data_IF_001578695414
#
_entry.id   IF_001578695414
#
_cell.length_a   1.000
_cell.length_b   1.000
_cell.length_c   1.000
_cell.angle_alpha   90.00
_cell.angle_beta   90.00
_cell.angle_gamma   90.00
#
_symmetry.space_group_name_H-M   'P 1'
#
loop_
_entity.id
_entity.type
_entity.pdbx_description
1 polymer ?
#
# COMPACT_ATOMS: atom_id res chain seq x y z
N UNK A 1 -30.53 20.00 -16.70
CA UNK A 1 -30.80 19.05 -15.68
C UNK A 1 -29.84 17.65 -15.52
N UNK A 2 -28.86 17.30 -16.53
CA UNK A 2 -27.62 16.34 -16.68
C UNK A 2 -26.66 17.19 -15.83
N UNK A 3 -26.12 18.39 -15.99
CA UNK A 3 -25.38 18.82 -14.96
C UNK A 3 -25.12 18.88 -13.87
N UNK A 4 -26.37 18.86 -12.84
CA UNK A 4 -27.08 18.97 -11.80
C UNK A 4 -26.74 17.83 -10.90
N UNK A 5 -27.07 16.72 -12.41
CA UNK A 5 -27.29 15.09 -12.00
C UNK A 5 -25.84 14.67 -11.49
N UNK A 6 -24.51 15.15 -12.48
CA UNK A 6 -23.44 14.88 -12.71
C UNK A 6 -22.73 15.61 -11.14
N UNK A 7 -22.90 16.40 -11.00
CA UNK A 7 -22.22 16.92 -9.52
C UNK A 7 -23.06 16.83 -8.75
N UNK A 8 -23.54 16.55 -8.35
CA UNK A 8 -24.57 15.61 -6.91
C UNK A 8 -23.84 14.24 -6.92
N UNK A 9 -23.29 13.54 -7.96
CA UNK A 9 -22.58 12.39 -8.00
C UNK A 9 -21.49 12.37 -7.71
N UNK A 10 -20.28 12.95 -7.93
CA UNK A 10 -19.00 13.44 -7.66
C UNK A 10 -19.44 13.63 -6.14
N UNK A 11 -19.79 14.53 -5.78
CA UNK A 11 -20.33 14.61 -3.82
C UNK A 11 -20.19 13.73 -3.25
N UNK A 12 -21.40 12.38 -3.76
CA UNK A 12 -21.57 11.28 -3.21
C UNK A 12 -20.38 10.44 -2.97
N UNK A 13 -19.47 10.77 -3.87
CA UNK A 13 -18.05 9.76 -3.67
C UNK A 13 -17.06 10.24 -2.84
N UNK A 14 -16.99 11.32 -2.57
CA UNK A 14 -16.17 12.05 -2.10
C UNK A 14 -16.70 11.58 -0.56
N UNK A 15 -17.63 12.12 0.09
CA UNK A 15 -18.02 11.59 1.21
C UNK A 15 -18.36 10.32 1.55
N UNK A 16 -18.44 9.43 0.42
CA UNK A 16 -18.29 7.68 0.90
C UNK A 16 -16.87 7.24 1.06
N UNK A 17 -15.72 8.09 -0.03
CA UNK A 17 -13.94 7.79 0.85
C UNK A 17 -13.93 8.67 1.86
N UNK A 18 -14.70 10.06 2.48
CA UNK A 18 -14.56 10.34 4.06
C UNK A 18 -15.07 9.46 5.12
N UNK A 19 -15.74 8.58 4.80
CA UNK A 19 -16.56 7.93 5.48
C UNK A 19 -15.95 6.82 6.05
N UNK A 20 -15.25 6.34 4.40
CA UNK A 20 -14.49 4.65 4.74
C UNK A 20 -13.15 5.07 5.28
N UNK A 21 -12.68 6.59 5.02
CA UNK A 21 -11.51 6.73 5.77
C UNK A 21 -11.47 6.80 7.36
N UNK A 22 -12.46 7.22 7.66
CA UNK A 22 -12.77 7.79 9.14
C UNK A 22 -13.20 6.45 9.76
N UNK A 23 -13.87 4.87 9.26
CA UNK A 23 -14.23 4.18 9.93
C UNK A 23 -12.51 3.15 9.67
N UNK A 24 -12.23 3.48 8.61
CA UNK A 24 -10.44 2.34 8.80
C UNK A 24 -9.85 3.35 9.90
N UNK A 25 -9.83 4.24 9.71
CA UNK A 25 -8.42 5.56 10.94
C UNK A 25 -9.12 4.99 12.30
N UNK A 26 -10.49 4.88 12.41
CA UNK A 26 -10.98 3.99 13.77
C UNK A 26 -10.55 2.81 14.34
N UNK A 27 -10.87 2.23 13.08
CA UNK A 27 -10.69 0.61 12.93
C UNK A 27 -9.10 0.27 13.70
N UNK A 28 -8.12 1.03 12.69
CA UNK A 28 -6.77 0.91 12.99
C UNK A 28 -6.11 0.95 14.56
N UNK A 29 -6.96 1.48 15.68
CA UNK A 29 -6.68 2.02 16.62
C UNK A 29 -7.27 0.31 17.46
N UNK A 30 -8.10 -0.48 16.97
CA UNK A 30 -8.39 -1.66 17.62
C UNK A 30 -7.05 -2.81 17.30
N UNK A 31 -6.40 -2.14 16.78
CA UNK A 31 -5.07 -3.26 16.23
C UNK A 31 -3.85 -2.49 17.54
N UNK A 32 -3.72 -1.64 18.40
CA UNK A 32 -2.91 -1.05 18.80
C UNK A 32 -2.31 -2.00 20.08
N UNK A 33 -1.46 -2.49 20.08
CA UNK A 33 -0.82 -3.69 21.04
C UNK A 33 -0.79 -2.92 22.25
N UNK A 34 -1.20 -4.53 23.42
CA UNK A 34 -1.87 -3.97 24.71
C UNK A 34 -0.86 -3.75 25.30
N UNK A 35 0.84 -4.10 25.08
CA UNK A 35 1.79 -3.15 25.85
C UNK A 35 1.95 -2.05 25.42
N UNK A 36 1.51 -1.37 24.51
CA UNK A 36 1.69 0.09 24.04
C UNK A 36 0.76 1.07 24.31
N UNK A 37 1.54 2.15 24.81
CA UNK A 37 0.38 3.63 25.42
C UNK A 37 0.72 4.52 24.12
N UNK A 38 -0.54 4.86 23.70
CA UNK A 38 0.10 6.22 22.70
C UNK A 38 0.00 7.55 23.42
N UNK A 39 -0.59 7.78 24.36
CA UNK A 39 -0.90 8.77 25.29
C UNK A 39 -0.42 8.96 26.88
N UNK A 40 -0.30 9.67 27.18
CA UNK A 40 -0.32 10.30 28.62
C UNK A 40 -1.27 10.24 29.86
N UNK A 41 -2.58 11.10 28.23
CA UNK A 41 -3.68 11.32 29.32
C UNK A 41 -4.36 10.52 29.36
N UNK A 42 -4.89 9.92 30.75
CA UNK A 42 -5.98 9.32 30.98
C UNK A 42 -7.51 8.80 30.06
N UNK A 43 -7.92 9.77 29.94
CA UNK A 43 -9.19 9.56 28.93
C UNK A 43 -8.56 9.35 27.61
N UNK A 44 -7.56 9.59 26.96
CA UNK A 44 -7.31 8.73 25.68
C UNK A 44 -6.53 7.71 25.80
N UNK A 45 -6.38 7.21 26.98
CA UNK A 45 -6.29 5.52 27.76
C UNK A 45 -7.31 4.86 27.80
N UNK A 46 -8.47 5.58 27.96
CA UNK A 46 -9.30 4.64 27.74
C UNK A 46 -9.91 4.64 27.10
N UNK A 47 -10.08 5.83 26.18
CA UNK A 47 -10.53 5.45 24.31
C UNK A 47 -9.90 4.45 23.77
N UNK A 48 -8.68 4.36 24.19
CA UNK A 48 -7.29 3.44 23.29
C UNK A 48 -7.93 1.79 24.08
N UNK A 49 -8.31 1.79 25.11
CA UNK A 49 -7.94 0.56 25.77
C UNK A 49 -10.10 -0.15 25.10
N UNK A 50 -11.14 1.06 24.78
CA UNK A 50 -11.82 0.74 24.73
C UNK A 50 -11.83 -0.43 22.63
N UNK A 51 -11.04 0.47 22.61
CA UNK A 51 -10.87 0.20 20.96
C UNK A 51 -10.03 -1.31 21.30
N UNK A 52 -8.82 -1.55 21.76
CA UNK A 52 -8.14 -2.46 22.02
C UNK A 52 -8.84 -3.88 22.65
N UNK A 53 -10.00 -3.58 23.51
CA UNK A 53 -11.44 -4.10 23.71
C UNK A 53 -11.95 -5.19 22.15
N UNK A 54 -11.85 -4.05 21.26
CA UNK A 54 -12.74 -4.46 20.43
C UNK A 54 -11.47 -5.48 19.90
N UNK A 55 -10.51 -5.06 19.76
CA UNK A 55 -9.51 -5.68 18.59
C UNK A 55 -9.05 -7.35 19.03
N UNK A 56 -8.98 -7.23 20.64
CA UNK A 56 -8.27 -8.14 21.00
C UNK A 56 -9.33 -9.19 22.20
N UNK A 57 -10.22 -8.71 22.43
CA UNK A 57 -10.94 -9.11 23.26
C UNK A 57 -12.55 -10.02 22.32
N UNK A 58 -12.93 -8.58 21.62
CA UNK A 58 -13.97 -9.28 20.49
C UNK A 58 -13.91 -9.58 19.50
N UNK A 59 -13.20 -10.36 18.56
CA UNK A 59 -12.39 -10.89 17.72
C UNK A 59 -13.15 -11.17 16.65
N UNK A 60 -13.97 -11.67 16.31
CA UNK A 60 -15.36 -12.01 15.45
C UNK A 60 -15.65 -10.70 15.28
N UNK A 61 -16.49 -9.88 16.41
CA UNK A 61 -16.85 -8.46 15.45
C UNK A 61 -15.89 -7.38 15.08
N UNK A 62 -14.66 -7.43 15.63
CA UNK A 62 -13.66 -6.93 15.05
C UNK A 62 -13.26 -7.33 13.64
N UNK A 63 -13.23 -8.26 13.36
CA UNK A 63 -12.97 -9.29 12.02
C UNK A 63 -14.25 -9.05 11.03
N UNK A 64 -15.41 -8.99 11.17
CA UNK A 64 -16.13 -8.44 10.90
C UNK A 64 -16.80 -6.93 10.07
N UNK A 65 -15.91 -6.23 11.50
CA UNK A 65 -16.13 -4.70 10.76
C UNK A 65 -14.89 -4.52 9.64
N UNK A 66 -13.69 -5.33 10.27
CA UNK A 66 -12.52 -5.39 8.66
C UNK A 66 -13.28 -5.43 7.58
N UNK A 67 -13.63 -6.94 7.76
CA UNK A 67 -14.27 -7.82 6.23
C UNK A 67 -15.34 -6.21 5.61
N UNK A 68 -16.34 -5.82 6.44
CA UNK A 68 -17.28 -4.86 6.19
C UNK A 68 -16.62 -3.99 5.56
N UNK A 69 -15.55 -3.09 6.32
CA UNK A 69 -14.84 -2.02 5.81
C UNK A 69 -14.15 -1.88 4.41
N UNK A 70 -13.28 -3.31 4.51
CA UNK A 70 -12.90 -3.76 3.50
C UNK A 70 -13.94 -3.87 1.96
N UNK A 71 -14.90 -4.50 2.17
CA UNK A 71 -15.92 -4.64 1.26
C UNK A 71 -16.24 -3.48 0.57
N UNK A 72 -16.86 -2.08 1.27
CA UNK A 72 -16.99 -1.02 1.31
C UNK A 72 -16.22 -0.19 0.82
N UNK A 73 -14.97 -0.02 1.28
CA UNK A 73 -14.02 0.27 -0.18
C UNK A 73 -13.66 -0.26 -1.25
N UNK A 74 -13.69 -1.62 -1.22
CA UNK A 74 -13.27 -1.71 -2.93
C UNK A 74 -14.82 -1.89 -3.80
N UNK A 75 -16.37 -1.50 -2.94
CA UNK A 75 -17.65 -0.99 -3.72
C UNK A 75 -16.85 0.67 -4.11
N UNK A 76 -16.82 1.13 -3.27
CA UNK A 76 -16.76 2.56 -3.46
C UNK A 76 -15.41 2.90 -5.11
N UNK A 77 -14.17 1.65 -4.59
CA UNK A 77 -12.84 2.12 -5.80
C UNK A 77 -13.93 1.45 -7.21
N UNK A 78 -14.26 0.29 -7.09
CA UNK A 78 -15.79 -0.04 -8.52
C UNK A 78 -16.37 1.16 -8.80
N UNK A 79 -17.38 1.78 -8.31
CA UNK A 79 -18.16 2.58 -8.77
C UNK A 79 -17.06 4.11 -9.09
N UNK A 80 -15.93 4.61 -8.73
CA UNK A 80 -14.81 5.10 -8.83
C UNK A 80 -14.35 4.94 -10.16
N UNK A 81 -14.20 3.62 -10.57
CA UNK A 81 -13.55 2.97 -11.91
C UNK A 81 -14.50 3.54 -12.76
N UNK A 82 -16.19 2.84 -12.81
CA UNK A 82 -17.35 3.05 -13.22
C UNK A 82 -17.42 4.31 -14.21
N UNK A 83 -17.22 4.87 -13.10
CA UNK A 83 -17.37 6.75 -13.35
C UNK A 83 -16.53 7.72 -13.75
N UNK A 84 -14.91 6.88 -13.46
CA UNK A 84 -14.06 7.12 -14.51
C UNK A 84 -13.72 7.03 -16.00
N UNK A 85 -14.26 5.24 -16.08
CA UNK A 85 -14.45 4.89 -17.04
C UNK A 85 -15.55 5.93 -18.40
N UNK A 86 -16.56 6.21 -17.44
CA UNK A 86 -17.46 6.67 -18.34
C UNK A 86 -16.96 8.24 -18.40
N UNK A 87 -15.91 8.87 -18.19
CA UNK A 87 -16.04 10.00 -18.13
C UNK A 87 -16.57 11.03 -17.38
N UNK A 88 -17.47 10.17 -16.05
CA UNK A 88 -17.95 11.21 -15.20
C UNK A 88 -17.59 11.43 -13.64
N UNK A 89 -15.90 11.19 -13.75
CA UNK A 89 -15.06 11.17 -12.66
C UNK A 89 -14.02 11.51 -13.31
N UNK A 90 -13.79 13.00 -13.17
CA UNK A 90 -12.31 13.95 -13.54
C UNK A 90 -11.46 13.89 -12.59
N UNK A 91 -10.32 14.30 -13.17
CA UNK A 91 -9.10 14.43 -12.02
C UNK A 91 -8.86 15.18 -11.06
N UNK A 92 -9.49 15.72 -11.09
CA UNK A 92 -9.62 17.32 -10.29
C UNK A 92 -10.68 16.70 -9.45
N UNK A 93 -11.69 15.90 -9.10
CA UNK A 93 -12.28 14.90 -8.24
C UNK A 93 -11.11 13.56 -7.44
N UNK A 94 -10.88 13.54 -8.47
CA UNK A 94 -9.71 12.50 -7.73
C UNK A 94 -8.53 12.84 -6.94
N UNK A 95 -8.20 13.99 -7.58
CA UNK A 95 -6.69 14.40 -6.25
C UNK A 95 -7.76 15.03 -4.85
N UNK A 96 -9.06 15.35 -5.15
CA UNK A 96 -9.84 15.92 -3.59
C UNK A 96 -10.14 14.44 -2.93
N UNK A 97 -10.20 13.58 -3.48
CA UNK A 97 -10.12 12.02 -3.14
C UNK A 97 -9.50 11.81 -2.49
N UNK A 98 -8.06 11.97 -2.95
CA UNK A 98 -6.68 11.42 -2.60
C UNK A 98 -6.24 12.17 -1.74
N UNK A 99 -6.50 13.49 -1.50
CA UNK A 99 -6.47 14.77 -0.28
C UNK A 99 -6.61 13.90 0.72
N UNK A 100 -8.08 13.94 0.69
CA UNK A 100 -9.39 13.58 1.90
C UNK A 100 -8.59 12.13 2.36
N UNK A 101 -8.35 11.39 1.45
CA UNK A 101 -8.28 10.03 2.28
C UNK A 101 -6.56 10.24 2.90
N UNK A 102 -5.84 11.10 2.27
CA UNK A 102 -4.65 11.03 2.83
C UNK A 102 -4.58 11.58 3.93
N UNK A 103 -5.41 12.92 4.01
CA UNK A 103 -4.96 13.64 5.11
C UNK A 103 -5.65 12.71 6.50
N UNK A 104 -6.95 12.21 6.11
CA UNK A 104 -7.63 11.29 7.16
C UNK A 104 -6.54 9.95 7.72
N UNK A 105 -5.77 9.22 6.83
CA UNK A 105 -5.29 8.31 7.31
C UNK A 105 -3.79 8.37 7.31
N UNK A 106 -3.15 9.04 7.59
CA UNK A 106 -1.63 9.96 7.83
C UNK A 106 -1.92 9.60 9.14
N UNK A 107 -3.19 10.03 10.41
CA UNK A 107 -3.29 9.93 11.73
C UNK A 107 -2.91 8.40 12.04
N UNK A 108 -3.55 7.71 11.23
CA UNK A 108 -4.42 6.40 11.67
C UNK A 108 -3.02 5.77 12.22
N UNK A 109 -3.37 4.37 13.29
CA UNK A 109 -2.24 3.41 13.78
C UNK A 109 -1.79 2.26 12.41
N UNK A 110 -0.79 2.00 12.56
CA UNK A 110 -0.24 0.81 11.60
C UNK A 110 -0.70 0.03 12.14
N UNK A 111 -2.02 -0.87 11.40
CA UNK A 111 -2.77 -1.90 11.88
C UNK A 111 -2.13 -3.23 11.20
N UNK A 112 -2.00 -3.20 10.57
CA UNK A 112 -1.65 -4.04 9.40
C UNK A 112 0.05 -4.69 9.52
N UNK A 113 0.73 -4.09 10.04
CA UNK A 113 2.06 -3.88 9.70
C UNK A 113 2.77 -4.22 11.30
N UNK A 114 3.99 -4.38 11.69
CA UNK A 114 4.74 -4.38 12.72
C UNK A 114 6.49 -3.35 11.80
N UNK A 115 6.23 -3.37 10.95
CA UNK A 115 7.72 -2.89 10.20
C UNK A 115 7.91 -1.55 10.74
N UNK A 116 6.93 -0.69 10.89
CA UNK A 116 7.02 1.08 11.21
C UNK A 116 8.05 1.10 12.42
N UNK A 117 7.85 -0.15 13.49
CA UNK A 117 8.37 -0.22 14.52
C UNK A 117 9.85 -0.50 14.61
N UNK A 118 9.93 -1.51 13.97
CA UNK A 118 11.26 -2.30 13.09
C UNK A 118 11.50 -0.63 12.52
N UNK A 119 11.16 0.02 11.50
CA UNK A 119 11.89 1.40 11.33
C UNK A 119 12.84 1.91 12.20
N UNK A 120 11.52 2.11 13.43
CA UNK A 120 11.88 3.12 14.40
C UNK A 120 12.94 2.28 15.38
N UNK A 121 13.01 0.87 15.90
CA UNK A 121 13.85 0.30 16.27
C UNK A 121 15.35 0.37 15.28
N UNK A 122 15.50 0.30 14.26
CA UNK A 122 16.91 -0.20 13.22
C UNK A 122 17.75 1.43 13.04
N UNK A 123 16.49 2.66 13.42
CA UNK A 123 17.05 4.15 13.45
C UNK A 123 17.73 4.61 14.90
N UNK A 124 16.98 3.54 16.01
CA UNK A 124 17.45 3.51 17.16
C UNK A 124 18.79 2.86 17.43
N UNK A 125 18.92 1.72 16.61
CA UNK A 125 20.40 1.24 16.78
C UNK A 125 21.03 1.55 16.32
N UNK A 126 21.20 2.59 14.76
CA UNK A 126 22.22 3.44 14.17
C UNK A 126 22.64 4.79 15.04
N UNK A 127 21.59 5.50 15.73
CA UNK A 127 21.87 6.76 16.42
C UNK A 127 22.12 7.02 17.70
N UNK A 128 21.29 5.65 18.53
CA UNK A 128 21.41 5.83 19.86
C UNK A 128 22.78 4.98 20.72
N UNK A 129 22.12 3.48 19.93
CA UNK A 129 23.17 2.42 20.63
C UNK A 129 24.79 2.56 19.54
N UNK A 130 24.60 3.24 18.55
CA UNK A 130 25.67 3.71 17.59
C UNK A 130 26.36 1.80 17.54
N UNK A 131 25.60 1.20 16.66
CA UNK A 131 25.81 -0.13 16.64
C UNK A 131 25.35 -0.53 14.82
N UNK A 132 25.56 -1.39 14.31
CA UNK A 132 25.33 -1.54 12.65
C UNK A 132 24.10 -2.52 12.78
N UNK A 133 22.67 -2.05 12.48
CA UNK A 133 21.43 -3.17 12.51
C UNK A 133 21.85 -4.38 11.77
N UNK A 134 22.97 -4.57 10.98
CA UNK A 134 23.22 -6.12 10.55
C UNK A 134 24.20 -6.85 11.25
N UNK A 135 24.54 -6.76 12.35
CA UNK A 135 25.10 -7.35 13.24
C UNK A 135 25.16 -7.51 14.60
N UNK A 136 23.71 -6.92 14.78
CA UNK A 136 22.63 -7.41 16.36
C UNK A 136 21.59 -7.02 15.66
N UNK A 137 20.70 -7.77 17.47
CA UNK A 137 19.31 -8.46 16.28
C UNK A 137 18.64 -7.41 17.70
N UNK A 138 17.49 -7.34 17.38
CA UNK A 138 16.74 -6.48 18.65
C UNK A 138 16.19 -7.04 19.79
N UNK A 139 15.98 -8.20 19.97
CA UNK A 139 16.17 -9.38 20.88
C UNK A 139 17.41 -9.08 21.88
N UNK A 140 18.17 -8.62 21.57
CA UNK A 140 19.76 -8.47 22.24
C UNK A 140 19.60 -7.42 23.51
N UNK A 141 18.82 -6.47 22.67
CA UNK A 141 18.20 -5.18 23.96
C UNK A 141 17.13 -5.72 24.56
N UNK A 142 16.30 -6.65 24.51
CA UNK A 142 15.63 -6.90 26.11
C UNK A 142 15.48 -6.75 27.14
N UNK A 143 14.75 -5.97 27.81
CA UNK A 143 14.70 -5.18 29.12
C UNK A 143 15.75 -4.14 29.13
N UNK A 144 16.23 -3.44 28.21
CA UNK A 144 17.06 -2.24 28.03
C UNK A 144 15.74 -1.70 27.08
N UNK A 145 15.45 -1.82 25.80
CA UNK A 145 14.44 -0.87 24.90
C UNK A 145 12.71 -1.72 25.29
N UNK A 146 11.95 -0.92 26.09
CA UNK A 146 10.67 -1.09 25.83
C UNK A 146 9.94 -1.65 24.72
N UNK A 147 11.09 -0.81 23.52
CA UNK A 147 10.02 -1.24 22.33
C UNK A 147 9.93 -2.68 21.73
N UNK A 148 10.99 -3.16 21.69
CA UNK A 148 11.07 -4.66 21.99
C UNK A 148 10.17 -5.58 22.13
N UNK A 149 9.50 -4.95 23.20
CA UNK A 149 8.05 -5.68 23.39
C UNK A 149 6.84 -6.08 22.19
N UNK A 150 6.85 -4.62 22.24
CA UNK A 150 5.43 -4.32 20.65
C UNK A 150 6.00 -4.50 18.80
N UNK A 151 7.36 -5.29 18.86
CA UNK A 151 8.43 -5.58 17.98
C UNK A 151 8.08 -6.58 17.30
N UNK A 152 7.78 -7.29 16.05
CA UNK A 152 8.13 -8.61 15.53
C UNK A 152 9.32 -8.51 14.64
N UNK A 153 9.36 -9.92 14.20
CA UNK A 153 10.81 -10.48 14.14
C UNK A 153 12.37 -9.84 14.50
N UNK A 154 12.22 -9.76 15.87
CA UNK A 154 13.26 -9.21 16.93
C UNK A 154 14.58 -10.46 17.09
N UNK A 155 14.08 -11.67 16.91
CA UNK A 155 15.11 -12.71 16.71
C UNK A 155 16.23 -12.36 14.95
N UNK A 156 16.04 -11.47 14.36
CA UNK A 156 16.85 -11.26 13.16
C UNK A 156 17.49 -10.17 13.15
N UNK A 157 18.32 -9.79 12.59
CA UNK A 157 19.08 -8.76 11.90
C UNK A 157 18.14 -7.67 10.92
N UNK A 158 18.57 -6.31 10.61
CA UNK A 158 17.78 -5.43 9.75
C UNK A 158 17.70 -6.09 8.15
N UNK A 159 16.01 -6.15 7.34
CA UNK A 159 16.58 -6.96 6.60
C UNK A 159 15.82 -5.83 5.45
N UNK A 160 16.24 -4.63 6.12
CA UNK A 160 16.05 -3.80 5.57
C UNK A 160 17.42 -2.65 4.57
N UNK A 161 17.06 -2.20 3.26
CA UNK A 161 18.64 -1.57 2.31
C UNK A 161 18.96 -0.42 3.38
N UNK A 162 20.47 -0.48 3.40
CA UNK A 162 21.14 0.77 3.74
C UNK A 162 20.34 2.24 3.66
N UNK A 163 19.66 2.23 2.53
CA UNK A 163 19.21 3.43 1.99
C UNK A 163 17.53 3.71 2.62
N UNK A 164 17.11 2.89 2.87
CA UNK A 164 16.33 2.90 3.48
C UNK A 164 16.48 3.54 5.22
N UNK A 165 17.26 2.55 5.58
CA UNK A 165 17.77 3.29 6.71
C UNK A 165 17.95 4.71 7.48
N UNK A 166 18.93 4.62 5.93
CA UNK A 166 19.57 6.44 6.28
C UNK A 166 18.23 7.67 6.61
N UNK A 167 17.26 7.36 5.20
CA UNK A 167 15.90 8.13 5.13
C UNK A 167 15.24 7.78 6.69
N UNK A 168 15.37 6.55 6.92
CA UNK A 168 14.34 6.74 8.69
C UNK A 168 14.99 7.35 9.66
N UNK A 169 16.43 8.04 9.61
CA UNK A 169 17.13 8.59 10.57
C UNK A 169 16.65 9.84 10.75
N UNK A 170 16.35 10.74 10.03
CA UNK A 170 15.48 12.38 10.06
C UNK A 170 14.46 12.43 10.85
N UNK A 171 13.34 10.87 10.52
CA UNK A 171 11.96 10.74 10.82
C UNK A 171 12.04 10.26 12.76
N UNK A 172 13.47 9.68 12.91
CA UNK A 172 13.40 10.01 14.01
C UNK A 172 14.16 10.49 14.74
N UNK A 173 14.56 11.20 14.17
CA UNK A 173 15.20 12.47 15.14
C UNK A 173 14.31 13.84 15.40
N UNK A 174 13.69 14.24 14.30
CA UNK A 174 12.55 14.82 14.33
C UNK A 174 11.32 14.07 15.31
N UNK A 175 11.01 13.12 16.04
CA UNK A 175 10.78 12.46 16.79
C UNK A 175 10.59 13.04 18.54
N UNK A 176 11.64 13.99 18.93
CA UNK A 176 12.54 14.12 19.67
C UNK A 176 11.90 13.27 21.01
N UNK A 177 12.26 12.14 20.71
CA UNK A 177 12.35 11.12 21.87
C UNK A 177 10.97 10.77 22.00
N UNK A 178 10.14 11.11 21.58
CA UNK A 178 8.19 10.54 21.53
C UNK A 178 8.16 9.53 20.09
N UNK A 179 7.81 8.79 20.78
CA UNK A 179 7.82 7.62 19.68
C UNK A 179 6.61 7.42 18.50
N UNK A 180 5.25 8.46 19.33
CA UNK A 180 4.46 8.42 18.30
C UNK A 180 4.77 9.56 17.43
N UNK A 181 5.54 10.45 17.82
CA UNK A 181 6.00 11.09 16.52
C UNK A 181 6.71 10.88 15.93
N UNK A 182 8.04 10.21 15.83
CA UNK A 182 8.64 9.03 15.17
C UNK A 182 7.67 8.45 13.77
N UNK A 183 6.24 7.62 14.41
CA UNK A 183 5.72 7.50 13.74
C UNK A 183 4.85 8.07 12.89
N UNK A 184 4.36 9.46 13.41
CA UNK A 184 3.81 10.25 12.75
C UNK A 184 4.80 11.06 11.47
N UNK A 185 5.84 11.34 11.73
CA UNK A 185 6.96 11.72 10.65
C UNK A 185 7.18 10.37 9.50
N UNK A 186 7.42 9.26 9.94
CA UNK A 186 7.77 7.54 9.16
C UNK A 186 6.14 8.01 7.80
N UNK A 187 5.25 7.97 9.00
CA UNK A 187 4.06 8.43 7.86
C UNK A 187 3.70 9.34 7.15
N UNK A 188 3.80 10.16 7.28
CA UNK A 188 4.08 11.70 6.34
C UNK A 188 5.17 11.69 5.11
N UNK A 189 6.41 11.16 5.53
CA UNK A 189 7.04 10.70 4.44
C UNK A 189 7.05 9.75 3.89
N UNK A 190 6.33 8.80 3.99
CA UNK A 190 5.60 7.83 3.12
C UNK A 190 4.47 8.00 2.52
N UNK A 191 4.11 8.67 3.18
CA UNK A 191 2.86 9.67 1.79
C UNK A 191 3.02 10.71 1.26
N UNK A 192 4.10 11.21 1.27
CA UNK A 192 4.33 12.17 0.28
C UNK A 192 4.92 11.74 -1.04
N UNK A 193 5.75 10.26 -0.75
CA UNK A 193 5.62 9.47 -1.68
C UNK A 193 4.71 8.74 -2.03
N UNK A 194 3.61 8.28 -1.89
CA UNK A 194 2.55 8.16 -2.28
C UNK A 194 1.87 9.12 -3.29
N UNK A 195 1.51 9.86 -2.65
CA UNK A 195 1.47 11.24 -3.74
C UNK A 195 2.00 11.65 -4.81
N UNK A 196 3.65 11.72 -4.40
CA UNK A 196 4.73 11.44 -5.69
C UNK A 196 4.15 10.56 -6.54
N UNK A 197 3.95 9.33 -6.49
CA UNK A 197 3.84 7.83 -6.85
C UNK A 197 2.20 8.41 -7.88
N UNK A 198 1.07 9.03 -7.50
CA UNK A 198 0.18 9.29 -7.60
C UNK A 198 0.49 10.15 -9.07
N UNK A 199 1.44 11.34 -8.75
CA UNK A 199 1.60 12.57 -9.78
C UNK A 199 2.50 11.81 -10.56
N UNK A 200 3.46 10.59 -10.58
CA UNK A 200 4.15 9.99 -11.44
C UNK A 200 3.42 9.19 -12.36
N UNK A 201 2.24 8.49 -11.91
CA UNK A 201 1.70 7.23 -12.86
C UNK A 201 0.60 8.59 -13.48
N UNK A 202 0.22 9.60 -13.13
CA UNK A 202 -0.56 10.88 -14.16
C UNK A 202 0.56 11.11 -14.93
N UNK A 203 1.48 11.74 -14.79
CA UNK A 203 2.82 12.05 -15.82
C UNK A 203 3.53 10.93 -16.67
N UNK A 204 3.07 10.09 -16.68
CA UNK A 204 3.76 8.78 -17.50
C UNK A 204 2.26 8.76 -18.39
N UNK A 205 1.07 8.78 -17.74
CA UNK A 205 -0.12 8.40 -19.03
C UNK A 205 -0.69 9.41 -19.34
N UNK A 206 -0.13 10.89 -19.40
CA UNK A 206 0.19 11.83 -20.12
C UNK A 206 1.21 11.87 -21.44
N UNK A 207 1.70 11.09 -21.26
CA UNK A 207 3.11 10.33 -22.36
C UNK A 207 2.30 9.22 -22.87
N UNK A 208 1.62 7.82 -22.56
CA UNK A 208 1.25 6.69 -23.07
C UNK A 208 -0.45 6.79 -23.41
N UNK A 209 -1.25 7.07 -22.51
CA UNK A 209 -2.68 6.92 -22.89
C UNK A 209 -3.36 8.29 -22.41
N UNK A 210 -3.71 9.14 -23.65
CA UNK A 210 -3.87 11.08 -22.33
C UNK A 210 -5.31 10.62 -23.03
N UNK A 211 -6.21 10.22 -23.05
CA UNK A 211 -7.60 9.91 -23.57
C UNK A 211 -7.76 9.54 -22.06
N UNK A 212 -7.22 8.43 -21.37
CA UNK A 212 -7.45 7.68 -20.36
C UNK A 212 -7.19 8.13 -19.19
N UNK A 213 -6.42 9.46 -18.86
CA UNK A 213 -5.96 9.62 -17.75
C UNK A 213 -6.52 9.08 -16.16
N UNK A 214 -7.99 10.09 -15.95
CA UNK A 214 -8.91 9.73 -14.50
C UNK A 214 -8.44 8.04 -14.50
N UNK A 215 -9.18 7.82 -15.25
CA UNK A 215 -9.07 5.93 -15.15
C UNK A 215 -7.80 5.59 -14.95
N UNK A 216 -6.63 5.28 -15.69
CA UNK A 216 -5.53 5.60 -15.23
C UNK A 216 -4.92 5.60 -13.79
N UNK A 217 -5.29 6.71 -13.21
CA UNK A 217 -5.08 7.33 -12.31
C UNK A 217 -5.74 7.17 -10.88
N UNK A 218 -7.13 6.52 -11.13
CA UNK A 218 -8.34 6.17 -10.32
C UNK A 218 -7.82 4.52 -9.79
N UNK A 219 -7.21 3.94 -11.12
CA UNK A 219 -6.79 2.42 -11.19
C UNK A 219 -5.61 2.40 -10.04
N UNK A 220 -4.78 3.56 -9.49
CA UNK A 220 -4.01 3.31 -8.68
C UNK A 220 -3.84 4.49 -7.45
N UNK A 221 -4.21 5.13 -8.10
CA UNK A 221 -4.50 6.27 -6.76
C UNK A 221 -5.66 5.55 -5.51
N UNK A 222 -6.67 5.38 -6.17
CA UNK A 222 -7.83 4.75 -5.28
C UNK A 222 -7.71 3.19 -4.82
N UNK A 223 -6.99 2.53 -5.62
CA UNK A 223 -7.35 1.20 -5.22
C UNK A 223 -7.24 1.31 -3.60
N UNK A 224 -7.76 0.45 -2.98
CA UNK A 224 -7.63 0.20 -1.34
C UNK A 224 -6.79 -0.33 -0.73
N UNK A 225 -6.10 -1.76 -1.38
CA UNK A 225 -4.40 -1.85 -1.23
C UNK A 225 -3.58 -1.21 -1.18
N UNK A 226 -3.52 -0.20 -2.26
CA UNK A 226 -2.32 0.47 -2.54
C UNK A 226 -2.61 1.66 -1.12
N UNK A 227 -3.93 2.19 -0.84
CA UNK A 227 -4.13 3.47 0.28
C UNK A 227 -3.33 2.24 1.29
N UNK A 228 -4.53 1.60 1.95
CA UNK A 228 -4.08 0.22 3.50
C UNK A 228 -2.24 0.49 3.28
N UNK A 229 -1.81 0.06 2.28
CA UNK A 229 -0.72 -0.26 2.83
C UNK A 229 0.64 0.83 2.69
N UNK A 230 -0.07 1.93 1.84
CA UNK A 230 0.77 3.21 2.04
C UNK A 230 0.93 3.98 3.04
N UNK A 231 -0.75 3.99 3.39
CA UNK A 231 -0.90 5.24 4.38
C UNK A 231 -1.78 5.27 5.65
N UNK A 232 -1.71 3.15 6.29
CA UNK A 232 -2.18 3.18 7.01
C UNK A 232 -1.05 2.70 7.69
N UNK A 233 -0.56 1.02 6.97
CA UNK A 233 0.51 0.01 7.10
C UNK A 233 2.07 0.95 6.81
N UNK A 234 1.83 1.92 5.70
CA UNK A 234 3.45 2.56 5.60
C UNK A 234 4.53 2.06 5.29
N UNK A 235 4.08 1.10 4.49
CA UNK A 235 5.36 0.26 3.54
C UNK A 235 6.13 0.94 3.08
N UNK A 236 7.31 0.72 2.99
CA UNK A 236 8.35 1.41 2.02
C UNK A 236 8.36 1.23 0.26
N UNK A 237 7.32 0.06 0.50
CA UNK A 237 7.33 -0.71 -0.69
C UNK A 237 6.71 1.19 -1.96
N UNK A 238 5.64 1.80 -1.35
CA UNK A 238 5.61 3.10 -2.19
C UNK A 238 6.85 3.70 -2.40
N UNK A 239 7.22 4.05 -1.90
CA UNK A 239 8.86 5.08 -1.77
C UNK A 239 9.30 4.21 -3.32
N UNK A 240 10.00 3.72 -3.12
CA UNK A 240 10.34 2.57 -4.07
C UNK A 240 9.40 2.57 -5.36
N UNK A 241 8.55 2.51 -5.39
CA UNK A 241 7.10 2.62 -6.85
C UNK A 241 7.63 3.91 -7.13
N UNK A 242 7.21 5.04 -5.88
CA UNK A 242 7.20 6.52 -6.74
C UNK A 242 8.55 6.51 -7.33
N UNK A 243 9.92 6.72 -6.87
CA UNK A 243 11.32 6.55 -7.53
C UNK A 243 11.32 5.76 -8.70
N UNK A 244 10.82 4.37 -9.06
CA UNK A 244 10.36 3.74 -10.26
C UNK A 244 9.63 4.22 -11.47
N UNK A 245 8.63 4.76 -10.73
CA UNK A 245 7.64 5.57 -12.16
C UNK A 245 8.43 6.83 -12.28
N UNK A 246 8.86 7.76 -12.06
CA UNK A 246 9.53 8.84 -11.71
C UNK A 246 10.73 8.55 -13.03
N UNK A 247 11.24 7.72 -12.60
CA UNK A 247 12.63 6.63 -13.45
C UNK A 247 12.11 6.55 -14.72
N UNK A 248 11.34 5.98 -14.95
CA UNK A 248 10.51 5.78 -16.16
C UNK A 248 9.92 6.57 -17.14
N UNK A 249 9.20 7.56 -16.33
CA UNK A 249 9.13 9.42 -16.61
C UNK A 249 10.04 9.87 -17.53
N UNK A 250 11.37 9.86 -16.87
CA UNK A 250 12.33 10.52 -17.10
C UNK A 250 13.24 9.44 -18.20
N UNK A 251 13.27 8.48 -18.44
CA UNK A 251 13.05 7.62 -19.74
C UNK A 251 12.50 7.82 -20.99
N UNK A 252 11.34 8.18 -20.71
CA UNK A 252 10.04 8.55 -21.77
C UNK A 252 10.41 9.85 -22.34
N UNK A 253 11.11 10.78 -21.70
CA UNK A 253 11.53 11.93 -21.57
C UNK A 253 13.04 12.09 -22.26
N UNK A 254 13.41 10.81 -22.64
CA UNK A 254 14.91 10.81 -23.22
C UNK A 254 15.85 11.50 -21.84
N UNK A 255 15.56 11.03 -20.98
CA UNK A 255 16.53 11.93 -20.04
C UNK A 255 17.18 10.75 -19.15
N UNK A 256 18.23 10.10 -20.24
CA UNK A 256 18.56 8.92 -19.61
C UNK A 256 19.35 8.76 -18.83
N UNK A 257 20.54 9.40 -18.00
CA UNK A 257 21.44 9.79 -17.12
C UNK A 257 20.73 9.70 -15.51
N UNK A 258 19.39 10.86 -15.86
CA UNK A 258 18.62 11.14 -14.73
C UNK A 258 17.70 9.77 -14.45
N UNK A 259 17.52 9.40 -15.37
CA UNK A 259 16.48 7.84 -15.39
C UNK A 259 17.25 6.62 -14.11
N UNK A 260 18.56 6.75 -15.00
CA UNK A 260 19.38 5.51 -14.16
C UNK A 260 19.62 5.74 -12.73
N UNK A 261 19.72 7.04 -12.33
CA UNK A 261 20.04 7.94 -11.25
C UNK A 261 18.66 7.42 -10.45
N UNK A 262 17.73 7.64 -11.16
CA UNK A 262 16.82 7.83 -10.18
C UNK A 262 16.26 6.49 -9.93
N UNK A 263 16.41 5.25 -11.19
CA UNK A 263 16.25 3.72 -10.75
C UNK A 263 17.13 3.28 -9.56
N UNK A 264 18.63 3.42 -9.60
CA UNK A 264 19.41 3.37 -8.55
C UNK A 264 19.13 3.65 -7.43
N UNK A 265 18.01 4.70 -6.99
CA UNK A 265 18.08 5.25 -5.67
C UNK A 265 16.36 4.20 -5.57
N UNK A 266 15.90 4.05 -6.61
CA UNK A 266 14.38 2.89 -6.11
C UNK A 266 15.26 1.30 -5.70
N UNK A 267 15.76 0.94 -6.81
CA UNK A 267 16.54 -0.30 -6.72
C UNK A 267 17.25 -0.35 -4.79
N UNK A 268 17.66 1.08 -4.50
CA UNK A 268 18.80 0.97 -3.24
C UNK A 268 17.69 0.84 -1.92
N UNK A 269 16.17 1.51 -2.13
CA UNK A 269 15.26 1.55 -1.57
C UNK A 269 14.43 -0.02 -0.99
N UNK A 270 14.68 -1.11 -2.40
CA UNK A 270 14.27 -1.78 -2.27
C UNK A 270 14.44 -2.43 -3.46
N UNK A 271 15.18 -3.72 -3.34
CA UNK A 271 15.54 -4.25 -4.66
C UNK A 271 14.74 -4.87 -5.91
N UNK A 272 13.64 -4.71 -5.25
CA UNK A 272 12.46 -5.25 -6.47
C UNK A 272 12.63 -4.66 -7.63
N UNK A 273 13.05 -3.55 -7.96
CA UNK A 273 12.92 -2.27 -8.88
C UNK A 273 14.15 -2.77 -10.24
N UNK A 274 15.07 -3.41 -9.74
CA UNK A 274 16.31 -4.08 -10.22
C UNK A 274 15.70 -5.07 -11.45
N UNK A 275 14.73 -5.33 -11.76
CA UNK A 275 14.19 -6.17 -12.66
C UNK A 275 14.15 -5.34 -13.54
N UNK A 276 13.79 -3.69 -13.72
CA UNK A 276 13.49 -3.08 -14.71
C UNK A 276 14.24 -2.59 -15.19
N UNK A 277 15.97 -2.91 -14.80
CA UNK A 277 16.95 -2.49 -15.76
C UNK A 277 17.34 -2.91 -17.26
N UNK A 278 16.67 -4.14 -17.75
CA UNK A 278 16.31 -4.83 -18.99
C UNK A 278 15.80 -3.34 -20.26
N UNK A 279 14.67 -3.62 -19.24
CA UNK A 279 13.83 -1.98 -19.85
C UNK A 279 14.12 -1.50 -20.02
N UNK A 280 15.20 -0.41 -18.95
CA UNK A 280 16.15 1.12 -19.44
C UNK A 280 17.23 0.50 -20.42
N UNK A 281 17.67 -0.25 -21.06
CA UNK A 281 18.46 -0.28 -21.76
C UNK A 281 17.46 -0.41 -23.16
N UNK A 282 16.59 -1.74 -23.28
CA UNK A 282 16.01 -1.79 -24.47
C UNK A 282 14.92 -1.12 -24.66
N UNK A 283 14.56 -0.01 -24.29
CA UNK A 283 13.10 0.46 -24.30
C UNK A 283 13.15 1.44 -25.74
N UNK A 284 13.70 2.03 -26.11
CA UNK A 284 14.24 2.52 -27.54
C UNK A 284 14.10 1.46 -28.24
N UNK A 285 13.84 0.20 -28.39
CA UNK A 285 13.94 -1.06 -29.42
C UNK A 285 12.35 -1.78 -28.85
N UNK A 286 12.22 -1.60 -28.11
CA UNK A 286 10.74 -2.20 -27.28
C UNK A 286 9.47 -1.61 -27.99
N UNK A 287 8.79 -2.27 -29.12
CA UNK A 287 7.37 -2.11 -28.99
C UNK A 287 6.17 -2.07 -27.68
N UNK A 288 6.08 -2.38 -27.04
CA UNK A 288 5.37 -2.38 -25.50
C UNK A 288 6.12 -2.73 -24.72
N UNK A 289 6.90 -1.61 -24.06
CA UNK A 289 7.92 -1.56 -22.76
C UNK A 289 6.81 -1.96 -21.56
N UNK A 290 5.53 -1.91 -21.12
CA UNK A 290 4.85 -1.85 -21.04
C UNK A 290 4.80 -3.01 -19.92
N UNK A 291 4.70 -3.74 -20.71
CA UNK A 291 4.24 -5.02 -20.68
C UNK A 291 5.51 -6.15 -20.44
N UNK A 292 6.63 -5.73 -20.95
CA UNK A 292 7.70 -6.13 -20.40
C UNK A 292 8.18 -5.77 -19.05
N UNK A 293 8.10 -4.80 -18.70
CA UNK A 293 8.00 -4.32 -17.14
C UNK A 293 7.14 -5.28 -16.55
N UNK A 294 6.01 -5.76 -16.63
CA UNK A 294 5.22 -6.27 -16.22
C UNK A 294 5.31 -7.67 -15.93
N UNK A 295 6.37 -8.65 -16.48
CA UNK A 295 6.99 -9.59 -16.98
C UNK A 295 8.06 -9.36 -15.95
N UNK A 296 9.15 -8.33 -16.40
CA UNK A 296 10.22 -8.21 -15.44
C UNK A 296 9.61 -8.40 -13.95
N UNK A 297 8.32 -7.47 -13.50
CA UNK A 297 8.54 -7.56 -12.43
C UNK A 297 7.57 -8.51 -11.73
N UNK A 298 6.84 -9.64 -13.28
CA UNK A 298 6.37 -10.89 -12.80
C UNK A 298 7.67 -11.99 -12.18
N UNK A 299 8.36 -11.97 -12.87
CA UNK A 299 9.82 -12.53 -12.88
C UNK A 299 10.02 -12.38 -10.94
N UNK A 300 10.77 -10.97 -11.10
CA UNK A 300 10.98 -10.84 -9.60
C UNK A 300 9.93 -11.21 -8.03
N UNK A 301 8.93 -10.90 -8.89
CA UNK A 301 8.03 -11.59 -7.92
C UNK A 301 7.91 -12.69 -7.65
N UNK A 302 8.26 -13.75 -8.37
CA UNK A 302 7.93 -15.59 -8.65
C UNK A 302 9.39 -15.82 -7.64
N UNK A 303 10.37 -14.95 -7.83
CA UNK A 303 11.86 -15.02 -6.86
C UNK A 303 11.77 -14.69 -5.74
N UNK A 304 10.72 -13.98 -5.28
CA UNK A 304 10.29 -13.70 -3.76
C UNK A 304 9.52 -14.90 -2.87
N UNK A 305 8.08 -15.28 -3.79
CA UNK A 305 7.42 -16.32 -3.46
C UNK A 305 7.83 -17.48 -3.10
N UNK A 306 9.28 -17.54 -4.03
CA UNK A 306 9.93 -19.21 -3.80
C UNK A 306 10.84 -19.27 -2.71
N UNK A 307 10.48 -17.82 -1.73
CA UNK A 307 11.42 -18.24 -0.47
C UNK A 307 10.31 -17.62 0.73
N UNK A 308 9.18 -16.79 0.40
CA UNK A 308 8.43 -16.00 1.28
C UNK A 308 7.42 -16.28 0.51
N UNK A 309 6.22 -16.23 1.83
CA UNK A 309 5.00 -16.25 1.75
C UNK A 309 4.36 -15.10 0.59
N UNK A 310 3.17 -14.86 -0.44
CA UNK A 310 2.71 -13.84 -0.51
C UNK A 310 2.32 -12.79 0.70
N UNK A 311 2.68 -11.54 0.57
CA UNK A 311 2.29 -10.38 1.25
C UNK A 311 1.51 -9.01 0.77
N UNK A 312 0.59 -8.75 1.37
CA UNK A 312 -0.41 -7.88 0.46
C UNK A 312 0.64 -6.52 -0.43
N UNK A 313 1.36 -6.47 0.52
CA UNK A 313 1.82 -4.92 -0.30
C UNK A 313 2.92 -5.23 -1.13
N UNK A 314 3.51 -6.54 -1.95
CA UNK A 314 4.14 -7.01 -2.74
C UNK A 314 3.43 -6.69 -4.24
N UNK A 315 1.86 -6.76 -4.07
CA UNK A 315 1.53 -6.17 -5.11
C UNK A 315 1.52 -4.59 -5.35
N UNK A 316 1.89 -3.89 -4.78
CA UNK A 316 1.82 -2.26 -4.83
C UNK A 316 2.74 -2.14 -6.51
N UNK A 317 3.54 -2.86 -6.01
CA UNK A 317 4.95 -2.87 -7.36
C UNK A 317 4.29 -3.15 -8.45
N UNK A 318 2.74 -3.45 -8.84
CA UNK A 318 2.62 -3.90 -10.01
C UNK A 318 1.35 -2.56 -10.51
N UNK A 319 1.15 -1.99 -9.43
CA UNK A 319 -0.72 -1.41 -9.47
C UNK A 319 0.09 0.04 -10.44
N UNK A 320 1.11 0.40 -10.56
CA UNK A 320 1.45 1.55 -11.34
C UNK A 320 1.49 0.83 -13.21
N UNK A 321 2.27 0.03 -12.95
CA UNK A 321 2.19 -0.56 -14.72
C UNK A 321 0.82 -1.19 -14.98
N UNK A 322 0.19 -1.89 -14.27
CA UNK A 322 -1.70 -2.14 -14.64
C UNK A 322 -2.63 -0.56 -14.65
N UNK A 323 -2.09 0.53 -14.10
CA UNK A 323 -2.79 1.67 -14.17
C UNK A 323 -2.20 2.04 -15.79
N UNK A 324 -0.83 1.73 -16.25
CA UNK A 324 -0.87 2.16 -17.46
C UNK A 324 -1.36 1.51 -18.84
N UNK A 325 -2.24 0.40 -18.66
CA UNK A 325 -3.43 0.00 -19.15
C UNK A 325 -4.55 0.24 -18.73
N UNK A 326 -5.32 1.66 -18.65
CA UNK A 326 -6.68 1.77 -18.00
C UNK A 326 -8.10 1.12 -19.13
N UNK A 327 -7.14 0.75 -21.07
CA UNK A 327 -8.28 -0.02 -21.26
C UNK A 327 -8.22 -1.52 -21.42
N UNK A 328 -7.54 -1.94 -20.48
CA UNK A 328 -7.26 -3.86 -20.12
C UNK A 328 -8.34 -3.98 -19.45
N UNK A 329 -9.44 -3.88 -19.42
CA UNK A 329 -10.33 -4.18 -18.36
C UNK A 329 -10.26 -5.19 -17.45
N UNK A 330 -10.06 -6.33 -18.15
CA UNK A 330 -9.56 -7.87 -17.73
C UNK A 330 -8.30 -7.70 -16.40
N UNK A 331 -7.55 -7.31 -16.84
CA UNK A 331 -6.31 -6.98 -15.63
C UNK A 331 -6.32 -6.01 -15.01
N UNK A 332 -7.43 -5.02 -15.15
CA UNK A 332 -7.64 -4.19 -13.43
C UNK A 332 -9.00 -5.19 -12.92
N UNK A 333 -9.78 -5.94 -13.47
CA UNK A 333 -10.36 -6.56 -12.85
C UNK A 333 -10.37 -7.46 -11.93
N UNK A 334 -8.82 -8.09 -12.63
CA UNK A 334 -7.75 -9.41 -12.14
C UNK A 334 -7.35 -8.94 -10.84
N UNK A 335 -7.08 -8.01 -11.09
CA UNK A 335 -5.96 -6.75 -10.41
C UNK A 335 -6.70 -6.11 -9.28
N UNK A 336 -7.72 -5.55 -9.60
CA UNK A 336 -8.66 -5.37 -8.38
C UNK A 336 -9.09 -6.39 -7.78
N UNK A 337 -9.42 -8.29 -7.96
CA UNK A 337 -9.96 -8.86 -6.90
C UNK A 337 -8.65 -9.50 -6.37
N UNK A 338 -7.69 -9.51 -7.01
CA UNK A 338 -6.93 -9.76 -6.15
C UNK A 338 -5.91 -9.24 -5.04
N UNK A 339 -5.98 -7.39 -5.29
CA UNK A 339 -5.76 -6.62 -4.09
C UNK A 339 -6.68 -7.35 -3.07
N UNK A 340 -8.21 -7.25 -3.33
CA UNK A 340 -9.24 -7.53 -2.39
C UNK A 340 -8.49 -9.01 -1.44
N UNK A 341 -8.21 -9.74 -2.20
CA UNK A 341 -7.94 -11.25 -1.86
C UNK A 341 -7.05 -11.52 -0.75
N UNK A 342 -6.13 -10.41 -1.16
CA UNK A 342 -4.84 -10.48 -0.59
C UNK A 342 -5.11 -9.27 0.76
N UNK A 343 -5.68 -8.14 0.86
CA UNK A 343 -6.25 -7.67 1.99
C UNK A 343 -7.07 -8.79 2.67
N UNK A 344 -7.82 -9.51 2.40
CA UNK A 344 -8.97 -10.12 3.26
C UNK A 344 -7.73 -11.33 3.93
N UNK A 345 -6.40 -11.34 3.47
CA UNK A 345 -5.82 -12.53 3.90
C UNK A 345 -5.70 -12.04 6.07
N UNK A 346 -5.55 -10.61 6.19
CA UNK A 346 -5.61 -10.58 7.54
C UNK A 346 -6.80 -10.80 8.33
N UNK A 347 -8.06 -11.06 7.71
CA UNK A 347 -8.90 -11.42 8.20
C UNK A 347 -8.36 -12.65 9.29
N UNK A 348 -8.35 -14.37 8.97
CA UNK A 348 -7.96 -15.08 9.54
C UNK A 348 -7.00 -14.76 11.05
N UNK A 349 -6.28 -13.60 10.82
CA UNK A 349 -5.48 -13.27 11.69
C UNK A 349 -6.04 -12.48 12.84
N UNK A 350 -6.95 -11.76 12.32
CA UNK A 350 -7.90 -10.96 13.12
C UNK A 350 -9.00 -11.80 14.13
N UNK A 351 -9.41 -12.89 13.70
CA UNK A 351 -10.40 -13.70 13.74
C UNK A 351 -9.53 -14.93 15.25
N UNK A 352 -8.57 -15.44 14.88
CA UNK A 352 -7.88 -16.28 15.56
C UNK A 352 -6.92 -16.05 16.56
N UNK A 353 -6.17 -14.84 16.40
CA UNK A 353 -5.28 -14.04 16.76
C UNK A 353 -4.07 -14.54 17.07
N UNK A 354 -3.47 -15.51 16.15
CA UNK A 354 -2.33 -16.44 16.24
C UNK A 354 -2.12 -16.90 14.59
N UNK A 355 -0.78 -17.18 14.21
CA UNK A 355 -0.52 -18.16 12.42
C UNK A 355 -0.59 -19.57 12.73
N UNK A 356 -1.16 -20.30 13.89
CA UNK A 356 -1.32 -21.33 14.15
C UNK A 356 -2.84 -21.93 12.99
N UNK A 357 -2.29 -23.16 12.47
CA UNK A 357 -3.63 -23.98 11.54
C UNK A 357 -4.81 -23.90 13.10
N UNK A 358 -6.05 -23.42 12.34
CA UNK A 358 -6.61 -23.27 10.74
C UNK A 358 -5.92 -22.29 9.74
N UNK A 359 -5.62 -20.80 10.39
CA UNK A 359 -4.86 -19.98 9.27
C UNK A 359 -4.03 -20.00 8.38
N UNK A 360 -3.00 -20.54 8.06
CA UNK A 360 -2.76 -20.61 6.91
C UNK A 360 -3.42 -21.16 5.83
N UNK A 361 -4.48 -22.38 6.04
CA UNK A 361 -5.52 -22.72 5.20
C UNK A 361 -6.80 -21.50 4.99
N UNK A 362 -7.36 -21.09 5.78
CA UNK A 362 -7.74 -19.82 5.43
C UNK A 362 -7.24 -18.77 4.38
N UNK A 363 -6.07 -18.42 4.66
CA UNK A 363 -5.05 -17.75 4.07
C UNK A 363 -5.29 -18.23 2.76
N UNK A 364 -4.92 -19.37 2.29
CA UNK A 364 -4.67 -19.97 1.03
C UNK A 364 -6.28 -19.60 0.24
N UNK A 365 -7.29 -20.15 0.69
CA UNK A 365 -8.66 -19.86 0.03
C UNK A 365 -9.30 -18.49 0.15
N UNK A 366 -8.76 -17.77 1.52
CA UNK A 366 -9.37 -16.75 1.10
C UNK A 366 -8.12 -15.71 -0.04
N UNK A 367 -7.57 -16.05 -0.90
CA UNK A 367 -6.68 -15.65 -1.71
C UNK A 367 -7.18 -16.14 -3.28
N UNK A 368 -7.40 -17.74 -3.03
CA UNK A 368 -7.98 -18.23 -4.11
C UNK A 368 -8.98 -18.42 -4.64
N UNK A 369 -10.14 -18.17 -3.52
CA UNK A 369 -11.72 -17.71 -3.95
C UNK A 369 -11.61 -16.37 -4.64
N UNK A 370 -11.75 -15.35 -4.65
CA UNK A 370 -11.43 -14.06 -5.18
C UNK A 370 -10.78 -14.27 -6.89
N UNK A 371 -10.22 -15.12 -7.15
CA UNK A 371 -9.07 -14.80 -8.18
C UNK A 371 -10.43 -15.67 -9.15
N UNK A 372 -10.57 -17.24 -8.85
CA UNK A 372 -11.44 -17.70 -9.46
C UNK A 372 -12.61 -16.93 -9.56
N UNK A 373 -13.37 -16.25 -8.89
CA UNK A 373 -14.39 -15.36 -9.08
C UNK A 373 -14.27 -14.17 -10.48
N UNK A 374 -12.92 -13.66 -10.40
CA UNK A 374 -12.47 -12.69 -11.30
C UNK A 374 -12.37 -12.96 -12.73
N UNK A 375 -11.57 -14.77 -12.59
CA UNK A 375 -11.17 -15.17 -13.86
C UNK A 375 -13.08 -15.75 -14.58
N UNK A 376 -13.98 -15.67 -13.71
CA UNK A 376 -15.21 -16.11 -14.28
C UNK A 376 -16.16 -15.15 -14.74
N UNK A 377 -15.64 -13.95 -14.00
CA UNK A 377 -16.30 -12.47 -14.93
C UNK A 377 -15.43 -12.27 -16.40
N UNK A 378 -14.32 -12.25 -15.97
CA UNK A 378 -13.41 -12.27 -16.85
C UNK A 378 -13.92 -13.36 -18.50
N UNK A 379 -14.07 -14.59 -17.95
CA UNK A 379 -14.47 -15.27 -19.49
C UNK A 379 -16.17 -15.14 -19.64
N UNK A 380 -16.87 -14.69 -18.61
CA UNK A 380 -17.79 -14.05 -19.02
C UNK A 380 -18.62 -13.24 -19.85
N UNK A 381 -17.64 -12.30 -19.33
CA UNK A 381 -17.86 -10.96 -20.51
C UNK A 381 -17.02 -11.02 -21.73
N UNK A 382 -15.71 -11.90 -21.98
CA UNK A 382 -15.61 -12.07 -23.49
C UNK A 382 -16.43 -13.19 -24.23
N UNK A 383 -17.16 -13.86 -23.50
CA UNK A 383 -18.60 -14.84 -24.37
C UNK A 383 -19.17 -13.62 -24.72
N UNK A 384 -19.92 -12.63 -23.70
CA UNK A 384 -20.83 -11.36 -24.21
C UNK A 384 -20.43 -10.58 -25.49
N UNK A 385 -19.06 -10.42 -25.69
CA UNK A 385 -18.36 -9.34 -26.77
C UNK A 385 -18.47 -10.26 -28.17
N UNK A 386 -18.02 -11.80 -28.15
CA UNK A 386 -18.58 -12.82 -29.04
C UNK A 386 -19.48 -12.81 -29.52
N UNK A 387 -21.12 -12.44 -28.93
CA UNK A 387 -22.09 -13.37 -29.04
C UNK A 387 -23.12 -11.68 -29.49
N UNK A 388 -22.19 -10.77 -30.09
CA UNK A 388 -22.63 -9.28 -30.54
C UNK A 388 -21.66 -9.10 -32.08
#
# INVERSE_FOLDING_TARGET
>A
MKVKSQTSNVKSLLVGYAIASIALFLYSFTQVDLSLTLSSSSWLQTIQKSFQYVGFFERPTSTALFVGIIGFWFVLYALALRRAHRGLLGLSSIWKIVGVVTILLILSYPAFSYDLFNYIFTAKTVLIYHKNPYEVIPLQFAGIDPLVAVMRWTHLPSAYTPAWILLTLPAYLLGFGKMVFVIWNLKLFVALFYLLAVRGVKKVLEKVDPARIPLGVAIFALNPLVIIESLVSAHNDIVMVALSVWAILLLLEQKYISSWVVLSFSVAIKLMTITLAPIFIAAKYMADWRKWSLIALGIGFLMVLSRREPLPWYWIWFMPFIAFYPSRWWLTTLSTWYAFALLLRYAPYLYYGNWNAPVPILKWWVTIVPIIVALGIIGMGKMKAWSK
#
